data_IF_314079231005
#
_entry.id   IF_314079231005
#
_cell.length_a   1.000
_cell.length_b   1.000
_cell.length_c   1.000
_cell.angle_alpha   90.00
_cell.angle_beta   90.00
_cell.angle_gamma   90.00
#
_symmetry.space_group_name_H-M   'P 1'
#
loop_
_entity.id
_entity.type
_entity.pdbx_description
1 polymer ?
#
# COMPACT_ATOMS: atom_id res chain seq x y z
N UNK A 1 -7.43 9.99 28.65
CA UNK A 1 -6.33 9.30 28.29
C UNK A 1 -6.13 9.65 26.41
N UNK A 2 -4.50 10.31 26.42
CA UNK A 2 -4.47 10.87 25.29
C UNK A 2 -4.74 9.31 23.81
N UNK A 3 -5.32 9.66 22.51
CA UNK A 3 -5.67 8.90 21.68
C UNK A 3 -3.91 8.00 21.78
N UNK A 4 -4.15 7.01 21.02
CA UNK A 4 -2.49 5.93 21.19
C UNK A 4 -2.20 6.44 19.67
N UNK A 5 -0.77 6.36 19.25
CA UNK A 5 -0.35 7.50 18.26
C UNK A 5 0.21 6.16 17.26
N UNK A 6 -0.14 6.83 16.04
CA UNK A 6 -0.54 6.06 14.96
C UNK A 6 0.58 4.37 15.15
N UNK A 7 2.41 5.38 15.05
CA UNK A 7 2.79 3.14 15.06
C UNK A 7 3.14 2.81 16.42
N UNK A 8 1.85 3.60 17.30
CA UNK A 8 1.80 2.37 18.68
C UNK A 8 0.28 1.83 18.07
N UNK A 9 -0.27 2.07 17.55
CA UNK A 9 -1.43 1.50 16.75
C UNK A 9 -1.28 0.34 15.86
N UNK A 10 -0.23 0.02 15.33
CA UNK A 10 0.27 -0.93 14.47
C UNK A 10 1.02 -2.49 14.76
N UNK A 11 0.41 -3.50 14.30
CA UNK A 11 1.11 -4.29 14.23
C UNK A 11 2.38 -4.95 14.40
N UNK A 12 2.70 -4.48 12.88
CA UNK A 12 3.88 -4.59 11.56
C UNK A 12 4.32 -3.67 11.15
N UNK A 13 4.93 -3.06 11.19
CA UNK A 13 6.10 -1.81 10.01
C UNK A 13 6.24 -3.07 8.83
N UNK A 14 6.52 -1.98 8.19
CA UNK A 14 7.05 -2.54 6.24
C UNK A 14 8.73 -2.58 6.83
N UNK A 15 9.57 -2.24 8.21
CA UNK A 15 10.41 -2.02 8.08
C UNK A 15 10.65 -3.80 8.83
N UNK A 16 9.84 -4.63 9.41
CA UNK A 16 10.00 -5.59 10.10
C UNK A 16 9.66 -6.60 9.06
N UNK A 17 9.25 -6.40 7.54
CA UNK A 17 8.64 -7.67 6.58
C UNK A 17 10.24 -8.26 6.11
N UNK A 18 10.24 -9.61 6.29
CA UNK A 18 11.22 -10.32 5.78
C UNK A 18 11.28 -9.90 4.27
N UNK A 19 12.87 -9.21 4.15
CA UNK A 19 12.82 -9.95 2.61
C UNK A 19 13.90 -10.67 2.45
N UNK A 20 14.03 -11.93 1.82
CA UNK A 20 14.96 -12.71 1.39
C UNK A 20 15.49 -12.68 -0.01
N UNK A 21 16.22 -14.01 -0.28
CA UNK A 21 16.22 -14.15 -1.55
C UNK A 21 15.51 -14.74 -2.23
N UNK A 22 14.46 -15.61 -1.39
CA UNK A 22 13.22 -16.69 -1.74
C UNK A 22 12.04 -15.77 -2.41
N UNK A 23 12.20 -14.16 -1.32
CA UNK A 23 11.19 -13.31 -2.06
C UNK A 23 10.41 -12.60 -0.40
N UNK A 24 9.86 -11.70 -0.63
CA UNK A 24 8.80 -10.92 0.36
C UNK A 24 7.79 -12.14 1.27
N UNK A 25 8.20 -11.76 2.60
CA UNK A 25 7.07 -12.59 3.26
C UNK A 25 5.49 -12.64 2.84
N UNK A 26 4.88 -13.13 3.02
CA UNK A 26 3.63 -13.17 2.12
C UNK A 26 3.00 -12.62 3.88
N UNK A 27 2.95 -13.14 4.58
CA UNK A 27 2.10 -12.78 5.74
C UNK A 27 2.18 -11.30 6.63
N UNK A 28 3.66 -11.71 7.03
CA UNK A 28 4.04 -9.93 7.11
C UNK A 28 3.79 -8.91 6.29
N UNK A 29 3.69 -9.44 4.92
CA UNK A 29 3.13 -7.84 3.95
C UNK A 29 2.09 -7.60 4.13
N UNK A 30 1.16 -8.60 4.13
CA UNK A 30 -0.43 -8.61 4.32
C UNK A 30 -0.37 -8.19 5.68
N UNK A 31 -0.12 -8.38 6.83
CA UNK A 31 -0.20 -7.36 8.08
C UNK A 31 0.51 -6.15 8.43
N UNK A 32 1.20 -6.03 7.89
CA UNK A 32 2.18 -4.26 7.42
C UNK A 32 0.54 -3.87 6.36
N UNK A 33 0.50 -4.01 5.24
CA UNK A 33 -0.51 -3.59 5.13
C UNK A 33 -1.61 -3.08 4.91
N UNK A 34 -2.35 -4.40 6.25
CA UNK A 34 -3.36 -3.61 7.11
C UNK A 34 -3.41 -2.70 7.91
N UNK A 35 -2.00 -2.79 8.52
CA UNK A 35 -2.08 -1.46 9.56
C UNK A 35 -1.74 -0.03 8.43
N UNK A 36 -1.37 -0.46 7.18
CA UNK A 36 -1.10 0.94 6.03
C UNK A 36 -2.73 1.68 6.48
N UNK A 37 -3.69 0.12 5.92
CA UNK A 37 -4.92 0.90 5.58
C UNK A 37 -5.90 1.70 7.19
N UNK A 38 -5.14 1.51 7.83
CA UNK A 38 -6.00 2.49 9.29
C UNK A 38 -5.03 3.65 9.12
N UNK A 39 -3.90 3.93 8.26
CA UNK A 39 -3.50 5.74 7.83
C UNK A 39 -4.50 6.57 7.18
N UNK A 40 -5.61 5.66 6.11
CA UNK A 40 -6.67 6.39 6.11
C UNK A 40 -8.00 7.11 7.38
N UNK A 41 -7.77 5.93 7.88
CA UNK A 41 -8.63 6.47 9.17
C UNK A 41 -7.98 7.93 9.99
N UNK A 42 -6.71 7.97 9.56
CA UNK A 42 -6.74 9.56 10.51
C UNK A 42 -6.55 10.68 9.47
N UNK A 43 -7.07 10.04 8.13
CA UNK A 43 -7.59 11.43 7.08
C UNK A 43 -9.15 11.49 7.69
N UNK A 44 -9.66 10.98 8.36
CA UNK A 44 -11.30 11.30 8.83
C UNK A 44 -12.03 11.52 8.08
N UNK A 45 -11.50 11.32 6.68
CA UNK A 45 -13.03 11.46 5.91
C UNK A 45 -13.82 10.46 4.90
N UNK A 46 -14.97 9.95 4.77
CA UNK A 46 -15.71 8.74 4.24
C UNK A 46 -15.11 8.63 2.82
N UNK A 47 -14.61 9.86 2.12
CA UNK A 47 -13.97 9.52 0.89
C UNK A 47 -13.42 8.81 0.60
N UNK A 48 -12.27 7.80 1.73
CA UNK A 48 -10.77 7.46 1.88
C UNK A 48 -11.43 5.91 1.73
N UNK A 49 -13.05 6.09 2.14
CA UNK A 49 -13.67 4.37 2.32
C UNK A 49 -13.83 3.65 1.08
N UNK A 50 -13.71 4.16 0.01
CA UNK A 50 -12.97 3.88 -1.66
C UNK A 50 -11.85 2.69 -1.48
N UNK A 51 -10.80 3.88 -1.21
CA UNK A 51 -9.60 3.47 -0.99
C UNK A 51 -9.11 2.32 -0.53
N UNK A 52 -9.55 2.38 0.98
CA UNK A 52 -9.26 1.36 2.27
C UNK A 52 -10.37 -0.28 2.03
N UNK A 53 -12.02 -0.38 1.22
CA UNK A 53 -12.48 -0.99 0.86
C UNK A 53 -11.44 -1.93 -0.45
N UNK A 54 -10.60 -1.04 -1.28
CA UNK A 54 -10.48 -1.39 -2.22
C UNK A 54 -8.99 -2.35 -1.98
N UNK A 55 -8.28 -1.33 -1.34
CA UNK A 55 -6.59 -2.10 -0.62
C UNK A 55 -7.00 -3.75 0.34
N UNK A 56 -8.39 -3.51 0.98
CA UNK A 56 -8.78 -4.28 2.13
C UNK A 56 -9.19 -5.67 1.42
N UNK A 57 -9.83 -5.41 0.55
CA UNK A 57 -10.23 -6.42 -0.63
C UNK A 57 -9.28 -7.28 -1.26
N UNK A 58 -8.13 -6.12 -1.95
CA UNK A 58 -7.38 -6.77 -2.56
C UNK A 58 -6.41 -7.73 -1.68
N UNK A 59 -5.93 -7.45 -0.24
CA UNK A 59 -5.28 -7.70 0.95
C UNK A 59 -6.04 -9.04 1.37
N UNK A 60 -7.52 -9.54 1.56
CA UNK A 60 -8.34 -10.41 1.59
C UNK A 60 -7.99 -11.62 0.71
N UNK A 61 -7.91 -11.12 -0.83
CA UNK A 61 -7.08 -11.96 -1.81
C UNK A 61 -5.88 -13.07 -1.57
N UNK A 62 -5.25 -12.35 -0.93
CA UNK A 62 -3.81 -12.69 -1.15
C UNK A 62 -3.66 -13.72 -0.10
N UNK A 63 -4.76 -13.07 1.34
CA UNK A 63 -4.13 -13.93 2.59
C UNK A 63 -5.37 -15.36 2.37
N UNK A 64 -6.67 -15.14 1.99
CA UNK A 64 -6.96 -16.54 1.38
C UNK A 64 -6.10 -17.02 0.63
N UNK A 65 -5.35 -16.41 -0.47
CA UNK A 65 -4.42 -17.89 -1.46
C UNK A 65 -3.79 -18.23 -0.43
N UNK A 66 -2.65 -17.46 0.69
CA UNK A 66 -1.90 -18.03 1.14
C UNK A 66 -2.58 -19.32 2.12
N UNK A 67 -3.75 -19.03 2.35
CA UNK A 67 -4.46 -19.89 4.08
C UNK A 67 -4.60 -21.44 2.90
N UNK A 68 -5.12 -21.37 1.77
CA UNK A 68 -5.48 -22.08 1.18
C UNK A 68 -3.85 -22.62 0.42
N UNK A 69 -2.43 -21.88 0.53
CA UNK A 69 -1.64 -23.07 -0.66
C UNK A 69 -0.58 -22.32 0.44
N UNK A 70 -0.46 -22.67 1.98
CA UNK A 70 0.51 -22.22 3.06
C UNK A 70 1.57 -22.53 2.38
N UNK A 71 2.50 -23.80 2.07
CA UNK A 71 3.70 -23.93 1.23
C UNK A 71 4.00 -23.45 -0.07
N UNK A 72 3.04 -22.95 -0.89
CA UNK A 72 3.66 -22.65 -2.04
C UNK A 72 2.96 -21.18 -2.32
N UNK A 73 2.55 -20.35 -1.54
CA UNK A 73 2.28 -18.93 -0.90
C UNK A 73 3.39 -18.65 -0.08
N UNK A 74 4.44 -18.75 0.76
CA UNK A 74 5.07 -18.29 1.57
C UNK A 74 5.43 -16.84 1.31
N UNK A 75 6.53 -16.70 0.18
CA UNK A 75 6.29 -15.64 -0.27
C UNK A 75 5.58 -14.64 -1.33
N UNK A 76 5.52 -13.71 -1.72
CA UNK A 76 4.94 -12.93 -3.03
C UNK A 76 5.20 -13.51 -4.63
N UNK A 77 6.36 -14.13 -4.22
CA UNK A 77 6.91 -14.12 -5.35
C UNK A 77 6.78 -16.02 -5.65
N UNK A 78 6.67 -16.50 -4.88
CA UNK A 78 6.05 -17.97 -4.70
C UNK A 78 4.51 -18.34 -4.91
N UNK A 79 4.23 -16.97 -4.59
CA UNK A 79 2.27 -16.73 -4.44
C UNK A 79 1.91 -16.88 -6.20
N UNK A 80 2.78 -15.79 -6.69
CA UNK A 80 2.83 -15.15 -8.17
C UNK A 80 3.21 -16.28 -9.05
N UNK A 81 4.11 -17.24 -8.95
CA UNK A 81 4.34 -18.76 -9.54
C UNK A 81 3.26 -19.63 -9.46
N UNK A 82 2.65 -19.48 -8.00
CA UNK A 82 1.66 -20.95 -8.08
C UNK A 82 0.75 -20.66 -8.76
N UNK A 83 0.39 -18.81 -8.65
CA UNK A 83 -1.16 -18.50 -9.27
C UNK A 83 -0.90 -18.83 -10.57
N UNK A 84 0.03 -18.85 -11.17
CA UNK A 84 0.55 -18.57 -12.72
C UNK A 84 -0.09 -20.27 -13.15
N UNK A 85 0.65 -21.06 -12.30
CA UNK A 85 1.40 -22.60 -12.95
C UNK A 85 -0.52 -23.16 -12.73
N UNK A 86 -1.24 -22.52 -11.66
CA UNK A 86 -2.20 -23.27 -11.11
C UNK A 86 -3.57 -22.63 -12.38
N UNK A 87 -3.47 -21.65 -12.62
CA UNK A 87 -4.60 -21.15 -13.66
C UNK A 87 -3.53 -20.47 -15.04
N UNK A 88 -3.79 -21.12 -15.90
CA UNK A 88 -3.32 -21.52 -17.59
C UNK A 88 -4.03 -19.60 -18.23
N UNK A 89 -4.75 -19.40 -17.37
CA UNK A 89 -5.98 -18.61 -18.25
C UNK A 89 -5.44 -17.33 -17.48
N UNK A 90 -5.14 -16.08 -17.73
CA UNK A 90 -4.92 -14.87 -16.87
C UNK A 90 -5.86 -14.44 -16.19
N UNK A 91 -7.20 -14.92 -16.70
CA UNK A 91 -8.54 -14.23 -16.34
C UNK A 91 -8.64 -14.59 -15.17
N UNK A 92 -8.15 -16.24 -14.96
CA UNK A 92 -8.48 -17.05 -13.55
C UNK A 92 -7.56 -16.53 -12.33
N UNK A 93 -6.24 -15.73 -12.72
CA UNK A 93 -5.30 -15.59 -11.96
C UNK A 93 -5.20 -14.28 -10.98
N UNK A 94 -6.74 -14.35 -10.10
CA UNK A 94 -7.90 -13.58 -9.37
C UNK A 94 -6.59 -12.56 -8.09
N UNK A 95 -5.89 -14.15 -7.39
CA UNK A 95 -4.61 -13.24 -6.77
C UNK A 95 -3.66 -12.13 -7.42
N UNK A 96 -2.74 -12.69 -8.19
CA UNK A 96 -1.93 -12.35 -8.89
C UNK A 96 -2.41 -10.61 -9.08
N UNK A 97 -3.65 -10.52 -9.67
CA UNK A 97 -4.52 -9.60 -10.29
C UNK A 97 -4.97 -8.82 -9.01
N UNK A 98 -5.17 -9.45 -7.52
CA UNK A 98 -5.08 -8.28 -6.12
C UNK A 98 -4.12 -8.42 -6.03
N UNK A 99 -3.05 -8.92 -6.08
CA UNK A 99 -1.49 -8.29 -5.51
C UNK A 99 -1.36 -7.21 -6.46
N UNK A 100 -1.77 -7.42 -7.99
CA UNK A 100 -1.16 -5.94 -8.79
C UNK A 100 -1.79 -4.90 -8.07
N UNK A 101 -2.98 -4.70 -7.53
CA UNK A 101 -3.77 -3.75 -7.59
C UNK A 101 -3.71 -3.24 -6.00
N UNK A 102 -3.21 -4.58 -5.38
CA UNK A 102 -2.72 -3.84 -3.81
C UNK A 102 -1.63 -3.23 -3.87
N UNK A 103 -0.51 -3.71 -4.37
CA UNK A 103 1.11 -2.55 -4.95
C UNK A 103 0.93 -1.26 -5.91
N UNK A 104 -0.29 -1.30 -6.35
CA UNK A 104 -0.51 -0.10 -7.15
C UNK A 104 -1.28 1.06 -6.32
N UNK A 105 -2.09 0.76 -5.53
CA UNK A 105 -2.38 0.98 -4.49
C UNK A 105 -1.51 1.43 -2.93
N UNK A 106 -0.53 0.93 -2.70
CA UNK A 106 0.46 0.91 -1.55
C UNK A 106 1.52 2.27 -2.71
N UNK A 107 2.07 1.53 -3.12
CA UNK A 107 3.07 2.87 -4.46
C UNK A 107 2.04 4.23 -4.39
N UNK A 108 0.76 4.17 -4.57
CA UNK A 108 0.24 5.84 -4.77
C UNK A 108 -0.02 6.30 -3.73
N UNK A 109 0.12 5.54 -1.88
CA UNK A 109 0.13 6.07 -1.38
C UNK A 109 1.56 6.52 -0.55
N UNK A 110 2.55 5.61 -1.14
CA UNK A 110 3.64 5.92 -0.73
C UNK A 110 4.39 6.94 -1.55
N UNK A 111 4.00 7.63 -3.08
CA UNK A 111 4.60 8.25 -3.72
C UNK A 111 3.63 9.52 -3.02
N UNK A 112 2.44 10.06 -2.73
CA UNK A 112 1.74 11.05 -1.91
C UNK A 112 2.60 11.20 -1.10
N UNK A 113 3.06 10.47 0.01
CA UNK A 113 3.61 10.63 1.51
C UNK A 113 4.89 11.16 1.33
N UNK A 114 5.72 10.23 -0.20
CA UNK A 114 6.87 11.12 -0.62
C UNK A 114 7.23 12.51 -0.83
N UNK A 115 6.12 12.65 -1.64
CA UNK A 115 6.12 14.05 -2.22
C UNK A 115 5.72 14.68 -1.08
N UNK A 116 5.29 14.67 0.05
CA UNK A 116 4.67 15.65 0.92
C UNK A 116 5.67 15.72 1.92
N UNK A 117 6.28 14.94 2.45
CA UNK A 117 7.80 15.11 2.82
C UNK A 117 8.52 15.68 2.47
N UNK A 118 9.30 15.78 1.71
CA UNK A 118 10.25 16.05 0.09
C UNK A 118 9.68 17.90 0.12
N UNK A 119 8.56 18.67 0.14
CA UNK A 119 7.92 19.54 0.27
C UNK A 119 6.56 20.12 1.45
N UNK A 120 7.87 20.65 2.62
CA UNK A 120 7.34 21.13 3.73
C UNK A 120 6.33 22.06 3.90
N UNK A 121 6.01 22.34 2.84
CA UNK A 121 5.27 23.44 2.41
C UNK A 121 3.78 23.26 1.65
N UNK A 122 3.89 21.65 1.47
CA UNK A 122 2.53 21.53 -0.09
C UNK A 122 1.69 20.62 0.79
N UNK A 123 0.46 20.85 1.07
CA UNK A 123 -0.63 20.42 1.27
C UNK A 123 -1.00 19.06 0.54
N UNK A 124 -1.30 18.24 1.82
CA UNK A 124 -1.61 16.66 1.34
C UNK A 124 -2.48 16.48 -0.30
N UNK A 125 -3.58 17.55 -0.51
CA UNK A 125 -4.36 17.45 -1.55
C UNK A 125 -3.64 17.61 -2.61
N UNK A 126 -2.50 18.37 -2.71
CA UNK A 126 -1.62 18.60 -3.65
C UNK A 126 -0.41 17.08 -4.18
N UNK A 127 0.06 17.34 -3.01
CA UNK A 127 0.82 15.95 -2.86
C UNK A 127 0.56 14.50 -3.31
N UNK A 128 -0.62 14.29 -2.58
CA UNK A 128 -1.68 12.93 -3.24
C UNK A 128 -2.49 12.74 -4.95
N UNK A 129 -3.03 14.47 -5.11
CA UNK A 129 -2.93 14.32 -6.47
C UNK A 129 -1.80 14.24 -7.33
N UNK A 130 -0.60 14.56 -7.46
CA UNK A 130 0.68 14.36 -7.58
C UNK A 130 0.87 12.29 -7.65
N UNK A 131 0.83 11.95 -6.64
CA UNK A 131 1.27 11.18 -6.10
C UNK A 131 0.32 9.97 -7.30
N UNK A 132 -1.15 10.00 -7.32
CA UNK A 132 -2.23 9.79 -7.92
C UNK A 132 -1.67 9.45 -9.87
N UNK A 133 -1.47 11.09 -9.95
CA UNK A 133 -1.18 11.14 -11.46
C UNK A 133 0.19 10.08 -12.32
N UNK A 134 0.79 10.07 -11.06
CA UNK A 134 2.04 9.20 -11.44
C UNK A 134 2.10 7.83 -11.09
N UNK A 135 1.14 7.28 -10.56
CA UNK A 135 0.88 5.91 -10.33
C UNK A 135 -0.60 5.52 -10.86
N UNK A 136 -1.52 5.63 -10.16
CA UNK A 136 -2.59 4.36 -10.23
C UNK A 136 -3.68 5.03 -11.41
N UNK A 137 -3.44 6.60 -11.71
CA UNK A 137 -4.46 7.29 -12.63
C UNK A 137 -4.43 6.26 -14.11
N UNK A 138 -3.33 6.18 -14.34
CA UNK A 138 -3.18 5.43 -15.76
C UNK A 138 -3.85 3.94 -15.92
N UNK A 139 -4.23 3.31 -14.67
CA UNK A 139 -5.44 2.09 -14.50
C UNK A 139 -6.36 2.43 -14.33
N UNK A 140 -6.81 3.49 -13.66
CA UNK A 140 -8.27 4.05 -13.46
C UNK A 140 -8.77 4.36 -14.86
N UNK A 141 -10.23 3.81 -14.85
CA UNK A 141 -11.56 3.95 -15.92
C UNK A 141 -11.63 5.53 -16.26
N UNK A 142 -12.29 5.98 -16.54
CA UNK A 142 -13.42 7.54 -16.65
C UNK A 142 -14.06 7.72 -15.85
N UNK A 143 -14.67 6.40 -15.14
CA UNK A 143 -15.53 6.61 -14.07
C UNK A 143 -14.89 6.34 -12.64
N UNK A 144 -13.53 5.78 -12.59
CA UNK A 144 -13.21 5.76 -11.32
C UNK A 144 -12.22 6.59 -11.33
N UNK A 145 -12.05 7.70 -11.94
CA UNK A 145 -10.96 8.81 -11.93
C UNK A 145 -10.89 9.86 -11.28
N UNK A 146 -12.65 10.69 -11.00
CA UNK A 146 -13.60 11.35 -10.35
C UNK A 146 -13.61 10.74 -9.13
N UNK A 147 -14.08 9.96 -9.04
CA UNK A 147 -13.67 9.66 -7.25
C UNK A 147 -12.26 9.82 -6.61
N UNK A 148 -11.43 9.14 -7.07
CA UNK A 148 -10.39 9.41 -6.58
C UNK A 148 -9.82 10.80 -6.79
N UNK A 149 -10.02 11.70 -7.54
CA UNK A 149 -9.82 13.35 -7.55
C UNK A 149 -10.90 13.92 -6.61
N UNK A 150 -11.65 13.28 -6.00
CA UNK A 150 -12.49 13.64 -4.98
C UNK A 150 -11.98 13.35 -3.78
N UNK A 151 -11.35 12.20 -3.52
CA UNK A 151 -10.89 11.80 -2.06
C UNK A 151 -8.82 12.58 -1.68
N UNK A 152 -8.82 12.79 -2.88
CA UNK A 152 -7.63 13.78 -2.86
C UNK A 152 -7.57 14.90 -2.55
N UNK A 153 -9.41 15.71 -3.04
CA UNK A 153 -9.55 17.07 -2.41
C UNK A 153 -10.10 16.95 -1.31
N UNK A 154 -10.21 15.78 -0.28
CA UNK A 154 -10.48 15.33 0.92
C UNK A 154 -9.39 14.88 1.80
N UNK A 155 -7.88 15.19 1.30
CA UNK A 155 -6.39 14.41 2.30
C UNK A 155 -7.22 15.40 3.49
N UNK A 156 -6.52 15.05 4.38
CA UNK A 156 -6.74 16.55 5.88
C UNK A 156 -5.62 17.55 5.39
N UNK A 157 -5.65 18.18 6.16
CA UNK A 157 -4.52 19.27 6.46
C UNK A 157 -3.37 18.75 6.95
N UNK A 158 -2.24 19.31 5.85
CA UNK A 158 -1.10 18.71 6.63
C UNK A 158 -0.46 18.64 7.87
N UNK A 159 -0.99 19.61 8.73
CA UNK A 159 -0.58 19.90 9.86
C UNK A 159 -1.65 18.72 10.90
N UNK A 160 -2.56 18.74 10.74
CA UNK A 160 -3.37 17.67 11.47
C UNK A 160 -3.29 16.86 11.16
N UNK A 161 -2.64 16.13 9.95
CA UNK A 161 -2.45 14.49 9.57
C UNK A 161 -0.98 14.16 10.48
N UNK A 162 0.06 15.41 10.34
CA UNK A 162 1.36 15.02 11.21
C UNK A 162 1.34 14.82 12.98
N UNK A 163 0.19 15.84 13.36
CA UNK A 163 -0.16 15.89 14.18
C UNK A 163 -0.50 14.96 15.13
N UNK A 164 -1.28 13.78 14.52
CA UNK A 164 -2.01 12.24 14.48
C UNK A 164 -1.14 11.46 14.75
N UNK A 165 -0.21 11.46 13.45
CA UNK A 165 1.12 10.44 13.87
C UNK A 165 1.32 10.11 15.09
N UNK A 166 1.90 11.53 15.52
CA UNK A 166 1.87 11.13 17.27
C UNK A 166 3.11 12.12 17.91
N UNK A 167 3.35 11.83 18.74
CA UNK A 167 4.36 12.99 19.18
C UNK A 167 5.76 12.66 20.77
N UNK A 168 6.87 12.82 20.91
CA UNK A 168 7.38 14.58 20.03
C UNK A 168 7.62 13.64 18.65
N UNK A 169 7.54 15.33 17.70
CA UNK A 169 7.73 14.73 16.49
C UNK A 169 8.87 14.53 15.67
N UNK A 170 10.41 14.67 16.81
CA UNK A 170 11.47 14.34 16.74
C UNK A 170 11.81 12.68 16.73
N UNK A 171 10.63 11.78 17.26
CA UNK A 171 10.55 10.43 17.43
C UNK A 171 9.79 9.88 16.17
N UNK A 172 8.59 10.40 15.98
CA UNK A 172 7.41 10.40 14.84
C UNK A 172 8.28 10.12 13.52
N UNK A 173 8.91 11.27 13.18
CA UNK A 173 9.20 11.88 11.78
C UNK A 173 10.33 10.58 11.18
N UNK A 174 11.32 10.18 12.08
CA UNK A 174 12.40 9.13 11.67
C UNK A 174 11.83 7.77 11.44
N UNK A 175 10.96 7.30 12.09
CA UNK A 175 10.10 6.20 12.00
C UNK A 175 9.73 6.42 10.61
N UNK A 176 8.69 7.22 10.46
CA UNK A 176 7.51 7.28 9.20
C UNK A 176 9.00 7.32 7.91
N UNK A 177 9.86 7.73 8.32
CA UNK A 177 10.87 7.66 6.96
C UNK A 177 11.25 6.70 6.99
N UNK A 178 11.85 5.79 7.85
CA UNK A 178 12.00 4.59 7.65
C UNK A 178 10.96 3.78 7.20
N UNK A 179 9.88 3.53 7.79
CA UNK A 179 8.97 2.89 7.54
C UNK A 179 8.54 2.65 5.64
N UNK A 180 7.91 4.22 5.38
CA UNK A 180 8.15 5.08 3.97
C UNK A 180 9.11 3.99 2.67
N UNK A 181 10.35 4.34 3.42
CA UNK A 181 11.53 3.65 2.45
C UNK A 181 11.35 2.24 2.12
N UNK A 182 10.98 1.36 3.73
CA UNK A 182 10.80 0.01 3.07
C UNK A 182 9.88 -0.47 2.78
N UNK A 183 8.46 0.29 2.72
CA UNK A 183 7.41 0.16 1.50
C UNK A 183 7.78 0.27 0.29
N UNK A 184 8.60 1.74 -0.03
CA UNK A 184 9.28 1.59 -1.14
C UNK A 184 10.28 0.99 -1.68
N UNK A 185 10.58 0.21 -0.51
CA UNK A 185 12.14 -0.92 -1.48
C UNK A 185 11.21 -2.30 -1.74
N UNK A 186 10.44 -2.62 -1.06
CA UNK A 186 9.05 -3.67 -1.45
C UNK A 186 8.51 -3.64 -2.48
N UNK A 187 7.89 -2.54 -2.99
CA UNK A 187 7.62 -1.86 -3.96
C UNK A 187 8.37 -2.03 -5.33
N UNK A 188 9.52 -1.68 -5.08
CA UNK A 188 10.46 -1.56 -6.29
C UNK A 188 10.60 -2.96 -6.62
N UNK A 189 11.13 -4.14 -5.36
CA UNK A 189 11.61 -4.93 -5.56
C UNK A 189 10.03 -6.09 -6.43
N UNK A 190 9.32 -5.94 -6.13
CA UNK A 190 7.97 -6.38 -6.62
C UNK A 190 7.81 -5.67 -8.28
N UNK A 191 8.08 -4.66 -8.46
CA UNK A 191 7.63 -3.50 -9.64
C UNK A 191 9.19 -4.83 -10.96
N UNK A 192 10.26 -5.50 -9.90
CA UNK A 192 10.96 -6.34 -10.64
C UNK A 192 10.82 -7.56 -11.21
N UNK A 193 9.57 -8.17 -10.32
CA UNK A 193 8.86 -9.79 -10.24
C UNK A 193 7.97 -9.36 -11.37
N UNK A 194 7.40 -8.35 -10.99
CA UNK A 194 5.78 -8.33 -11.64
C UNK A 194 6.45 -8.32 -13.33
N UNK A 195 6.97 -7.54 -13.97
CA UNK A 195 8.34 -7.04 -14.91
C UNK A 195 8.48 -8.47 -15.39
N UNK A 196 9.33 -9.29 -14.60
CA UNK A 196 10.29 -10.34 -15.10
C UNK A 196 9.11 -11.50 -15.29
N UNK A 197 8.01 -11.74 -14.59
CA UNK A 197 7.52 -12.87 -14.36
C UNK A 197 5.82 -12.66 -15.44
N UNK A 198 5.97 -11.30 -15.87
CA UNK A 198 4.55 -10.89 -16.94
C UNK A 198 3.57 -11.26 -16.70
N UNK A 199 3.87 -10.71 -15.61
CA UNK A 199 2.42 -10.63 -14.39
C UNK A 199 1.32 -9.17 -14.54
N UNK A 200 2.07 -8.25 -15.08
CA UNK A 200 1.41 -6.86 -15.35
C UNK A 200 2.18 -5.86 -15.20
N UNK A 201 1.82 -4.46 -15.47
CA UNK A 201 2.30 -3.22 -14.26
C UNK A 201 1.86 -2.93 -12.95
N UNK A 202 2.79 -2.45 -12.40
CA UNK A 202 2.47 -1.94 -10.53
C UNK A 202 3.09 -0.48 -10.66
#
# INVERSE_FOLDING_TARGET
MPEPQFFETITKSYVDVPITEAGVDTAAFCEASENLVKIFGLFGNPAFTVVQNDLTGNIGKVRAYLAANPESAQTLESLLAHDKASHPNPKDRTTSSGLMWLLRGLKFTALGLRINLSNPNEEFSASFTKGYEQSLKKFHGMMVRPIFYLAMKACPYRATFYDKLGHPTEVVMPKLEEWLAALEEIIKKEEGVFKAGGYGEI
#
